data_IF_607938585238
#
_entry.id   IF_607938585238
#
_cell.length_a   1.000
_cell.length_b   1.000
_cell.length_c   1.000
_cell.angle_alpha   90.00
_cell.angle_beta   90.00
_cell.angle_gamma   90.00
#
_symmetry.space_group_name_H-M   'P 1'
#
loop_
_entity.id
_entity.type
_entity.pdbx_description
1 polymer ?
#
# COMPACT_ATOMS: atom_id res chain seq x y z
N UNK A 1 1.01 5.21 -22.39
CA UNK A 1 1.39 4.01 -23.28
C UNK A 1 0.38 2.86 -23.66
N UNK A 2 0.02 3.03 -24.37
CA UNK A 2 -1.45 2.61 -25.21
C UNK A 2 -1.65 1.07 -24.97
N UNK A 3 -0.58 0.24 -24.68
CA UNK A 3 -0.81 -1.43 -24.15
C UNK A 3 -1.13 -1.27 -22.71
N UNK A 4 -1.19 -0.56 -22.02
CA UNK A 4 -1.49 -0.81 -20.17
C UNK A 4 -2.77 -0.35 -20.46
N UNK A 5 -3.23 1.27 -21.29
CA UNK A 5 -4.94 1.98 -20.82
C UNK A 5 -5.59 0.43 -22.15
N UNK A 6 -5.60 -0.25 -23.32
CA UNK A 6 -5.76 -1.63 -23.49
C UNK A 6 -6.46 -2.45 -22.58
N UNK A 7 -5.39 -2.88 -21.51
CA UNK A 7 -5.61 -3.67 -20.39
C UNK A 7 -6.82 -3.21 -19.70
N UNK A 8 -6.70 -1.77 -19.36
CA UNK A 8 -7.51 -0.54 -17.99
C UNK A 8 -9.10 -0.90 -18.89
N UNK A 9 -8.97 -0.58 -20.45
CA UNK A 9 -10.29 -0.86 -21.20
C UNK A 9 -11.25 -1.91 -21.03
N UNK A 10 -10.32 -3.06 -21.32
CA UNK A 10 -10.15 -4.26 -21.17
C UNK A 10 -11.26 -5.14 -19.96
N UNK A 11 -10.47 -4.46 -18.49
CA UNK A 11 -10.94 -4.49 -17.10
C UNK A 11 -12.26 -4.06 -17.14
N UNK A 12 -12.55 -3.00 -17.09
CA UNK A 12 -13.50 -2.24 -17.28
C UNK A 12 -14.47 -2.64 -17.87
N UNK A 13 -14.75 -2.93 -18.80
CA UNK A 13 -15.66 -3.85 -20.46
C UNK A 13 -16.12 -5.53 -19.57
N UNK A 14 -15.05 -6.05 -18.55
CA UNK A 14 -15.21 -7.12 -17.96
C UNK A 14 -16.36 -7.08 -16.54
N UNK A 15 -15.51 -6.17 -15.71
CA UNK A 15 -16.74 -5.59 -14.63
C UNK A 15 -18.01 -5.21 -15.02
N UNK A 16 -17.79 -4.32 -16.12
CA UNK A 16 -19.48 -4.11 -16.70
C UNK A 16 -20.36 -5.55 -17.35
N UNK A 17 -19.70 -6.04 -17.86
CA UNK A 17 -20.39 -7.00 -17.82
C UNK A 17 -20.42 -8.67 -17.07
N UNK A 18 -20.28 -8.25 -15.37
CA UNK A 18 -20.29 -9.35 -14.51
C UNK A 18 -18.82 -10.09 -14.57
N UNK A 19 -18.04 -9.89 -15.12
CA UNK A 19 -17.12 -11.04 -15.57
C UNK A 19 -16.03 -11.34 -14.52
N UNK A 20 -15.95 -10.44 -13.29
CA UNK A 20 -15.57 -10.07 -12.12
C UNK A 20 -13.55 -11.09 -12.51
N UNK A 21 -14.56 -12.24 -12.20
CA UNK A 21 -12.87 -13.35 -12.27
C UNK A 21 -11.72 -13.17 -13.41
N UNK A 22 -12.53 -12.61 -14.66
CA UNK A 22 -11.66 -12.30 -16.17
C UNK A 22 -11.14 -11.01 -15.75
N UNK A 23 -11.40 -10.28 -15.32
CA UNK A 23 -11.00 -8.98 -15.35
C UNK A 23 -9.84 -9.14 -14.09
N UNK A 24 -10.29 -9.65 -13.12
CA UNK A 24 -8.97 -10.00 -12.06
C UNK A 24 -7.77 -10.65 -12.54
N UNK A 25 -8.11 -11.37 -13.58
CA UNK A 25 -7.35 -12.27 -14.26
C UNK A 25 -6.48 -10.96 -15.28
N UNK A 26 -7.41 -10.55 -15.92
CA UNK A 26 -6.12 -9.05 -16.87
C UNK A 26 -5.86 -8.57 -16.00
N UNK A 27 -6.20 -8.16 -15.30
CA UNK A 27 -5.35 -7.11 -13.88
C UNK A 27 -3.96 -7.59 -13.47
N UNK A 28 -3.95 -8.49 -13.06
CA UNK A 28 -2.64 -9.44 -12.96
C UNK A 28 -1.48 -9.28 -13.76
N UNK A 29 -1.81 -8.61 -15.06
CA UNK A 29 -1.19 -8.32 -16.39
C UNK A 29 -0.36 -6.84 -16.27
N UNK A 30 -1.03 -5.85 -15.64
CA UNK A 30 -0.94 -4.64 -15.35
C UNK A 30 0.51 -4.85 -14.48
N UNK A 31 1.20 -3.82 -14.77
CA UNK A 31 2.28 -3.23 -13.38
C UNK A 31 2.14 -3.16 -12.66
N UNK A 32 3.12 -4.25 -11.50
CA UNK A 32 2.28 -4.10 -9.81
C UNK A 32 3.95 -2.80 -9.26
N UNK A 33 3.40 -2.05 -8.74
CA UNK A 33 3.96 -1.94 -7.44
C UNK A 33 3.96 -1.30 -6.16
N UNK A 34 5.08 -1.03 -5.40
CA UNK A 34 4.92 -0.67 -3.94
C UNK A 34 5.79 0.95 -4.17
N UNK A 35 4.94 1.64 -2.78
CA UNK A 35 5.45 3.15 -2.85
C UNK A 35 5.97 3.10 -1.30
N UNK A 36 5.28 2.42 -0.44
CA UNK A 36 5.49 2.72 0.88
C UNK A 36 7.23 2.05 1.69
N UNK A 37 7.24 1.12 0.71
CA UNK A 37 9.18 0.30 0.71
C UNK A 37 9.66 0.11 -0.40
N UNK A 38 10.78 -0.18 -0.59
CA UNK A 38 11.64 -0.51 -1.90
C UNK A 38 12.66 -1.91 -0.89
N UNK A 39 12.83 -2.93 -1.85
CA UNK A 39 13.06 -4.76 -1.83
C UNK A 39 14.48 -4.40 -2.25
N UNK A 40 14.98 -5.20 -2.00
CA UNK A 40 16.29 -5.95 -2.68
C UNK A 40 16.26 -6.96 -3.84
N UNK A 41 15.40 -7.87 -2.96
CA UNK A 41 15.35 -9.16 -3.76
C UNK A 41 13.79 -9.36 -4.04
N UNK A 42 12.76 -9.81 -2.64
CA UNK A 42 11.71 -10.19 -3.06
C UNK A 42 10.58 -9.04 -2.08
N UNK A 43 9.47 -9.02 -1.96
CA UNK A 43 8.67 -8.17 -1.94
C UNK A 43 8.21 -8.61 -0.16
N UNK A 44 9.35 -9.59 0.79
CA UNK A 44 9.36 -9.20 2.13
C UNK A 44 10.37 -8.37 3.60
N UNK A 45 9.49 -8.61 4.43
CA UNK A 45 10.41 -7.64 5.62
C UNK A 45 11.80 -7.78 5.25
N UNK A 46 12.44 -9.20 5.31
CA UNK A 46 14.04 -8.87 5.29
C UNK A 46 14.48 -8.66 4.50
N UNK A 47 13.81 -7.77 2.88
CA UNK A 47 14.18 -7.52 2.24
C UNK A 47 14.23 -6.00 2.09
N UNK A 48 13.29 -5.32 2.77
CA UNK A 48 13.48 -4.09 3.15
C UNK A 48 14.30 -3.12 2.67
N UNK A 49 14.91 -2.61 1.97
CA UNK A 49 16.04 -1.22 1.88
C UNK A 49 15.78 0.00 2.18
N UNK A 50 14.44 0.16 2.11
CA UNK A 50 14.18 1.96 2.13
C UNK A 50 12.54 1.38 2.63
N UNK A 51 12.57 2.65 3.50
CA UNK A 51 10.59 3.48 3.72
C UNK A 51 10.23 4.37 3.75
N UNK A 52 9.52 4.42 2.83
CA UNK A 52 8.85 5.65 2.31
C UNK A 52 7.59 6.13 3.44
N UNK A 53 7.27 6.91 3.93
CA UNK A 53 6.22 7.36 4.96
C UNK A 53 4.95 7.56 4.31
N UNK A 54 4.41 6.94 3.01
CA UNK A 54 3.27 7.21 2.07
C UNK A 54 2.72 5.94 2.76
N UNK A 55 1.33 6.25 2.78
CA UNK A 55 0.53 5.29 3.14
C UNK A 55 -0.44 5.41 2.08
N UNK A 56 -0.59 3.61 1.39
CA UNK A 56 -1.17 3.42 0.09
C UNK A 56 -3.10 3.31 1.12
N UNK A 57 -3.97 3.79 0.39
CA UNK A 57 -5.28 3.65 0.72
C UNK A 57 -5.94 3.39 -0.62
N UNK A 58 -7.12 1.64 -0.32
CA UNK A 58 -7.95 1.83 -1.29
C UNK A 58 -9.43 1.87 -1.23
N UNK A 59 -9.95 2.93 -1.91
CA UNK A 59 -11.38 3.10 -1.39
C UNK A 59 -11.95 2.29 -2.92
N UNK A 60 -12.74 0.85 -2.28
CA UNK A 60 -13.54 0.31 -3.67
C UNK A 60 -14.99 0.23 -3.38
N UNK A 61 -15.58 0.16 -4.52
CA UNK A 61 -17.15 -0.07 -4.60
C UNK A 61 -17.96 1.16 -4.78
N UNK A 62 -17.37 2.26 -4.75
CA UNK A 62 -18.10 3.74 -5.15
C UNK A 62 -19.13 3.67 -6.16
N UNK A 63 -20.23 4.05 -5.91
CA UNK A 63 -21.24 3.77 -7.60
C UNK A 63 -20.71 5.25 -8.02
N UNK A 64 -21.15 4.83 -9.66
CA UNK A 64 -20.10 6.28 -10.43
C UNK A 64 -21.36 7.40 -10.19
N UNK A 65 -21.98 7.70 -9.58
CA UNK A 65 -22.28 8.93 -9.21
C UNK A 65 -21.42 10.07 -8.04
N UNK A 66 -20.68 8.78 -6.88
CA UNK A 66 -19.84 8.98 -5.82
C UNK A 66 -18.46 9.80 -6.74
N UNK A 67 -17.78 9.16 -7.56
CA UNK A 67 -16.78 8.81 -8.17
C UNK A 67 -16.07 10.21 -8.06
N UNK A 68 -16.44 11.40 -9.03
CA UNK A 68 -16.29 12.65 -8.81
C UNK A 68 -16.44 14.03 -7.59
N UNK A 69 -16.51 13.47 -6.79
CA UNK A 69 -17.27 14.12 -5.73
C UNK A 69 -15.72 13.30 -4.74
N UNK A 70 -15.96 12.68 -4.70
CA UNK A 70 -14.84 11.39 -3.95
C UNK A 70 -13.18 12.05 -4.51
N UNK A 71 -13.16 12.43 -6.02
CA UNK A 71 -11.82 12.50 -6.58
C UNK A 71 -11.66 14.36 -5.67
N UNK A 72 -12.84 15.19 -6.00
CA UNK A 72 -12.78 16.31 -5.62
C UNK A 72 -12.15 16.15 -4.17
N UNK A 73 -13.13 15.84 -3.19
CA UNK A 73 -12.66 15.80 -1.39
C UNK A 73 -11.11 15.20 -1.47
N UNK A 74 -10.98 14.29 -2.20
CA UNK A 74 -9.67 13.47 -1.83
C UNK A 74 -8.13 14.40 -2.64
N UNK A 75 -8.53 14.90 -3.94
CA UNK A 75 -7.29 15.87 -4.46
C UNK A 75 -7.28 17.16 -3.57
N UNK A 76 -8.61 17.96 -3.07
CA UNK A 76 -8.30 18.89 -1.88
C UNK A 76 -7.32 18.54 -1.22
N UNK A 77 -7.65 17.28 -0.18
CA UNK A 77 -7.31 17.70 1.25
C UNK A 77 -5.44 17.66 1.05
N UNK A 78 -5.37 18.26 2.15
CA UNK A 78 -3.69 18.41 2.10
C UNK A 78 -2.62 17.64 2.50
N UNK A 79 -3.08 16.41 2.94
CA UNK A 79 -2.45 14.93 3.14
C UNK A 79 -2.31 13.91 1.95
N UNK A 80 -3.07 14.29 0.93
CA UNK A 80 -3.30 13.63 -0.67
C UNK A 80 -1.88 14.08 -1.00
N UNK A 81 -0.89 12.84 -1.21
CA UNK A 81 0.28 13.01 -1.97
C UNK A 81 -0.04 12.92 -3.43
N UNK A 82 -1.42 11.81 -3.68
CA UNK A 82 -1.90 11.56 -5.36
C UNK A 82 -2.33 10.56 -5.01
N UNK A 83 -3.76 10.58 -6.06
CA UNK A 83 -4.95 9.39 -6.47
C UNK A 83 -4.80 9.20 -8.20
N UNK A 84 -5.47 7.64 -8.21
CA UNK A 84 -5.83 7.74 -9.51
C UNK A 84 -6.92 6.28 -9.44
N UNK A 85 -7.89 6.56 -10.49
CA UNK A 85 -8.91 5.65 -10.39
C UNK A 85 -8.64 4.29 -10.58
N UNK A 86 -8.85 3.53 -9.95
CA UNK A 86 -8.51 2.08 -9.66
C UNK A 86 -8.86 1.29 -11.64
N UNK A 87 -8.24 -0.26 -11.82
CA UNK A 87 -8.51 -0.65 -13.16
C UNK A 87 -9.92 -1.03 -13.38
N UNK A 88 -10.45 -1.34 -12.26
CA UNK A 88 -11.68 -1.29 -12.27
C UNK A 88 -12.82 -0.16 -12.51
N UNK A 89 -12.37 0.96 -12.42
CA UNK A 89 -13.35 1.75 -12.25
C UNK A 89 -13.94 2.27 -11.40
N UNK A 90 -14.12 1.98 -10.08
CA UNK A 90 -15.12 1.64 -8.84
C UNK A 90 -14.51 2.12 -8.05
N UNK A 91 -13.42 3.16 -7.71
CA UNK A 91 -13.01 3.24 -6.91
C UNK A 91 -11.23 3.80 -6.99
N UNK A 92 -10.93 4.18 -5.97
CA UNK A 92 -9.86 4.84 -6.07
C UNK A 92 -8.54 4.46 -5.70
N UNK A 93 -7.42 4.68 -6.06
CA UNK A 93 -6.27 4.61 -5.62
C UNK A 93 -5.33 5.85 -4.53
N UNK A 94 -5.10 6.01 -3.53
CA UNK A 94 -5.03 7.12 -2.74
C UNK A 94 -3.85 6.90 -2.11
N UNK A 95 -2.98 7.63 -2.18
CA UNK A 95 -1.46 7.98 -1.71
C UNK A 95 -1.43 9.47 -0.70
N UNK A 96 -0.97 8.67 0.69
CA UNK A 96 -1.75 9.95 1.59
C UNK A 96 -0.03 9.70 2.18
N UNK A 97 0.27 11.20 2.96
CA UNK A 97 1.29 11.54 3.27
C UNK A 97 0.78 12.18 4.55
N UNK A 98 0.25 11.90 6.33
CA UNK A 98 -0.09 11.79 7.18
C UNK A 98 0.95 13.71 7.62
N UNK A 99 0.50 15.10 7.12
CA UNK A 99 1.47 16.36 8.12
C UNK A 99 0.12 16.38 9.46
N UNK A 100 0.41 15.29 10.18
CA UNK A 100 -0.48 16.09 11.80
C UNK A 100 0.83 16.14 12.39
N UNK A 101 0.70 16.86 13.82
CA UNK A 101 1.59 17.08 15.03
C UNK A 101 1.84 15.28 15.66
N UNK A 102 1.30 14.61 15.74
CA UNK A 102 1.18 13.12 15.79
C UNK A 102 1.82 12.35 15.08
N UNK A 103 1.82 12.29 13.43
CA UNK A 103 2.41 12.34 12.62
C UNK A 103 3.95 12.27 12.27
N UNK A 104 4.08 13.75 12.94
CA UNK A 104 5.66 14.01 12.81
C UNK A 104 6.58 13.19 14.03
N UNK A 105 5.87 13.11 15.09
CA UNK A 105 6.67 12.34 16.05
C UNK A 105 6.81 10.84 15.99
N UNK A 106 5.94 10.35 14.95
CA UNK A 106 6.63 9.64 14.06
C UNK A 106 8.04 9.16 13.52
N UNK A 107 7.58 10.29 12.14
CA UNK A 107 8.78 10.23 11.56
C UNK A 107 9.68 10.61 12.06
N UNK A 108 9.90 11.35 12.93
CA UNK A 108 11.30 11.60 13.53
C UNK A 108 11.81 10.16 14.70
N UNK A 109 10.66 9.40 14.99
CA UNK A 109 10.98 8.03 15.68
C UNK A 109 12.13 7.09 14.27
N UNK A 110 11.54 7.58 13.00
CA UNK A 110 12.04 6.54 11.86
C UNK A 110 13.28 7.54 11.56
N UNK A 111 13.67 8.73 12.38
CA UNK A 111 15.00 9.62 11.92
C UNK A 111 16.09 9.28 12.48
N UNK A 112 15.95 9.11 13.84
CA UNK A 112 16.88 9.26 14.81
C UNK A 112 17.78 7.36 14.50
N UNK A 113 17.93 7.13 13.52
CA UNK A 113 18.74 5.52 12.92
C UNK A 113 18.51 4.36 12.76
N UNK A 114 18.77 3.46 13.52
CA UNK A 114 18.62 1.96 13.09
C UNK A 114 17.24 1.78 13.25
N UNK A 115 16.37 1.00 12.86
CA UNK A 115 14.80 0.81 13.25
C UNK A 115 14.73 -0.73 13.02
N UNK A 116 13.84 -1.18 13.95
CA UNK A 116 14.13 -2.65 13.48
C UNK A 116 12.67 -2.85 12.96
N UNK A 117 12.62 -3.99 11.91
CA UNK A 117 11.41 -4.21 11.52
C UNK A 117 9.62 -3.92 12.15
N UNK A 118 10.23 -4.57 13.66
CA UNK A 118 8.88 -4.79 14.16
C UNK A 118 8.60 -3.27 14.64
N UNK A 119 9.54 -2.55 14.96
CA UNK A 119 9.58 -1.44 15.28
C UNK A 119 8.84 -0.05 14.33
N UNK A 120 9.19 -0.40 13.16
CA UNK A 120 8.64 -0.06 11.60
C UNK A 120 7.47 -0.43 11.23
N UNK A 121 7.02 -1.54 10.92
CA UNK A 121 5.43 -2.19 11.59
C UNK A 121 5.11 -1.37 12.68
N UNK A 122 5.14 -1.53 13.44
CA UNK A 122 4.20 -0.27 14.56
C UNK A 122 3.73 0.55 14.17
N UNK A 123 5.08 1.73 13.29
CA UNK A 123 5.04 2.97 13.17
C UNK A 123 4.04 2.91 12.01
N UNK A 124 4.26 1.99 10.92
CA UNK A 124 3.44 2.02 9.93
C UNK A 124 1.72 1.76 10.31
N UNK A 125 1.35 0.99 11.04
CA UNK A 125 0.32 0.80 11.45
C UNK A 125 -0.37 1.63 11.79
N UNK A 126 0.47 2.41 12.61
CA UNK A 126 -0.02 3.85 13.31
C UNK A 126 -0.67 5.21 12.05
N UNK A 127 0.92 4.97 11.67
CA UNK A 127 0.38 6.08 10.27
C UNK A 127 -0.65 5.62 9.25
N UNK A 128 -1.14 3.81 9.47
CA UNK A 128 -2.19 3.81 8.19
C UNK A 128 -3.57 4.03 8.85
N UNK A 129 -3.96 3.71 10.47
CA UNK A 129 -5.09 4.12 11.31
C UNK A 129 -5.21 5.44 11.35
N UNK A 130 -4.16 6.52 10.70
CA UNK A 130 -4.78 7.91 11.24
C UNK A 130 -5.08 8.00 9.93
N UNK A 131 -4.80 7.77 8.77
CA UNK A 131 -4.89 8.24 7.65
C UNK A 131 -6.14 7.56 6.98
N UNK A 132 -6.44 6.14 7.42
CA UNK A 132 -7.57 5.59 7.67
C UNK A 132 -9.28 6.53 7.90
N UNK A 133 -8.69 6.28 9.53
CA UNK A 133 -9.33 7.48 10.02
C UNK A 133 -9.98 8.47 9.59
N UNK A 134 -9.14 9.23 8.96
CA UNK A 134 -9.19 10.53 8.51
C UNK A 134 -9.70 10.73 7.18
N UNK A 135 -9.42 9.81 6.36
CA UNK A 135 -10.28 9.22 4.96
C UNK A 135 -11.90 8.73 4.84
N UNK A 136 -11.69 8.38 6.01
CA UNK A 136 -13.23 7.24 6.12
C UNK A 136 -14.45 8.29 6.61
N UNK A 137 -13.50 9.46 7.86
CA UNK A 137 -14.35 10.79 8.11
C UNK A 137 -14.93 11.72 7.32
N UNK A 138 -13.74 11.99 5.99
CA UNK A 138 -14.20 12.83 5.33
C UNK A 138 -14.54 12.75 3.92
N UNK A 139 -14.80 10.98 3.57
CA UNK A 139 -15.42 10.50 2.26
C UNK A 139 -16.67 9.84 2.25
N UNK A 140 -16.61 9.45 3.74
CA UNK A 140 -18.26 8.91 4.45
C UNK A 140 -18.29 7.15 3.98
N UNK A 141 -16.90 6.59 3.39
CA UNK A 141 -17.46 5.74 3.11
C UNK A 141 -16.32 4.88 3.79
N UNK A 142 -15.90 3.30 3.66
CA UNK A 142 -14.95 2.59 4.14
C UNK A 142 -13.65 2.27 3.45
N UNK A 143 -12.76 2.24 4.16
CA UNK A 143 -11.07 2.07 3.27
C UNK A 143 -11.35 0.72 3.73
N UNK A 144 -10.61 0.47 2.72
CA UNK A 144 -9.73 -1.19 2.43
C UNK A 144 -9.21 -1.41 3.83
N UNK A 145 -9.11 -2.32 4.45
CA UNK A 145 -8.17 -2.64 5.58
C UNK A 145 -6.60 -3.10 4.96
N UNK A 146 -6.39 -3.71 4.29
CA UNK A 146 -5.21 -4.45 3.52
C UNK A 146 -4.43 -3.36 3.16
N UNK A 147 -4.35 -1.78 3.89
CA UNK A 147 -3.39 -1.01 3.30
C UNK A 147 -2.62 -0.81 4.57
N UNK A 148 -2.68 -1.68 5.86
CA UNK A 148 -1.67 -1.76 7.02
C UNK A 148 -0.53 -2.87 6.68
N UNK A 149 -0.48 -3.65 5.81
CA UNK A 149 0.48 -4.05 5.60
C UNK A 149 1.87 -3.22 5.10
N UNK A 150 2.62 -2.95 5.33
CA UNK A 150 4.07 -2.43 4.69
C UNK A 150 3.88 -2.59 3.06
N UNK A 151 4.28 -4.18 3.06
CA UNK A 151 4.48 -4.35 1.92
C UNK A 151 3.33 -4.38 0.78
N UNK A 152 2.14 -3.92 1.35
CA UNK A 152 1.25 -3.47 0.15
C UNK A 152 1.62 -2.81 -1.18
N UNK A 153 0.94 -3.64 -2.21
CA UNK A 153 1.52 -2.69 -3.54
C UNK A 153 0.36 -2.67 -4.24
N UNK A 154 0.05 -2.49 -5.17
CA UNK A 154 -0.95 -1.44 -6.27
C UNK A 154 -0.56 -1.65 -7.61
N UNK A 155 -1.65 -2.51 -8.13
CA UNK A 155 -1.74 -1.94 -9.50
C UNK A 155 -2.00 -1.01 -10.28
N UNK A 156 -0.91 -0.47 -10.95
CA UNK A 156 -1.17 0.46 -12.44
C UNK A 156 -2.27 0.49 -13.12
N UNK A 157 -2.60 1.92 -13.26
CA UNK A 157 -4.07 2.14 -13.88
C UNK A 157 -3.61 3.36 -15.08
N UNK A 158 -4.29 3.49 -15.84
CA UNK A 158 -4.70 4.58 -16.69
C UNK A 158 -5.66 5.71 -16.70
N UNK A 159 -5.21 6.53 -15.55
CA UNK A 159 -6.21 7.84 -15.53
C UNK A 159 -5.94 8.84 -15.85
N UNK A 160 -6.19 9.84 -16.90
CA UNK A 160 -6.13 10.92 -17.37
C UNK A 160 -6.14 12.34 -16.50
N UNK A 161 -6.50 11.47 -15.42
CA UNK A 161 -7.16 12.65 -14.17
C UNK A 161 -6.42 12.80 -12.79
N UNK A 162 -5.39 11.94 -13.20
CA UNK A 162 -4.50 11.29 -12.38
C UNK A 162 -3.40 12.57 -11.37
N UNK A 163 -3.91 12.76 -10.08
CA UNK A 163 -3.80 13.64 -9.47
C UNK A 163 -2.20 13.63 -8.42
N UNK A 164 -1.28 14.42 -8.65
CA UNK A 164 -0.13 14.54 -7.83
C UNK A 164 0.04 15.75 -6.99
N UNK A 165 0.77 16.11 -5.86
CA UNK A 165 1.00 17.10 -5.04
C UNK A 165 2.68 16.94 -4.97
N UNK A 166 3.21 18.20 -5.74
CA UNK A 166 4.47 18.32 -6.27
C UNK A 166 5.24 19.00 -5.08
N UNK A 167 4.29 19.55 -4.21
CA UNK A 167 4.48 20.22 -3.02
C UNK A 167 4.68 19.05 -1.86
N UNK A 168 3.57 18.63 -1.58
CA UNK A 168 3.96 17.08 -0.79
C UNK A 168 5.12 16.68 -1.26
N UNK A 169 5.07 15.89 -2.29
CA UNK A 169 6.59 14.90 -2.71
C UNK A 169 7.92 15.81 -2.77
N UNK A 170 8.09 16.71 -2.83
CA UNK A 170 9.27 17.89 -2.46
C UNK A 170 9.45 17.26 -0.90
N UNK A 171 8.67 17.37 -0.12
CA UNK A 171 8.56 16.84 1.48
C UNK A 171 8.98 16.16 1.83
N UNK A 172 8.80 14.61 0.79
CA UNK A 172 9.10 13.06 1.32
C UNK A 172 10.09 13.56 1.24
N UNK A 173 11.28 13.46 2.12
CA UNK A 173 12.56 12.92 1.86
C UNK A 173 12.47 11.33 2.09
N UNK A 174 13.44 10.81 1.74
CA UNK A 174 13.63 9.38 2.01
C UNK A 174 14.11 8.70 3.24
N UNK A 175 13.46 8.52 3.96
CA UNK A 175 13.74 8.46 5.64
C UNK A 175 15.17 7.28 6.03
N UNK A 176 16.48 7.87 5.75
CA UNK A 176 17.70 7.51 5.42
C UNK A 176 17.59 6.25 6.75
N UNK A 177 16.82 5.83 7.68
CA UNK A 177 16.94 4.54 8.87
C UNK A 177 17.31 3.17 8.03
N UNK A 178 18.31 2.95 8.85
CA UNK A 178 18.71 1.42 8.38
C UNK A 178 17.99 0.33 8.98
N UNK A 179 17.28 -0.47 7.98
CA UNK A 179 16.13 -1.25 8.77
C UNK A 179 17.00 -2.88 9.26
N UNK A 180 16.91 -2.87 10.53
CA UNK A 180 17.38 -4.09 11.08
C UNK A 180 16.10 -5.22 10.75
N UNK A 181 16.61 -6.24 9.73
CA UNK A 181 15.52 -7.26 9.74
C UNK A 181 15.37 -8.28 10.26
N UNK A 182 14.63 -8.52 10.79
CA UNK A 182 13.88 -9.46 11.75
C UNK A 182 14.92 -10.75 11.99
N UNK A 183 15.33 -11.25 12.64
CA UNK A 183 16.46 -12.56 13.04
C UNK A 183 15.29 -13.57 12.76
N UNK A 184 16.64 -14.01 11.75
CA UNK A 184 16.31 -15.88 11.50
C UNK A 184 15.73 -16.15 12.37
N UNK A 185 14.50 -16.58 12.01
CA UNK A 185 13.81 -18.32 13.27
C UNK A 185 15.17 -19.12 13.05
N UNK A 186 15.93 -19.21 13.98
CA UNK A 186 16.66 -20.46 13.82
C UNK A 186 15.86 -21.70 13.59
N UNK A 187 15.97 -22.50 12.73
CA UNK A 187 15.49 -24.09 12.35
C UNK A 187 15.85 -24.90 13.58
N UNK A 188 15.30 -25.06 14.66
CA UNK A 188 15.05 -25.60 15.87
C UNK A 188 15.46 -26.83 15.01
N UNK A 189 16.58 -27.73 15.63
CA UNK A 189 16.88 -28.56 14.72
C UNK A 189 15.83 -29.74 14.91
N UNK A 190 15.29 -29.77 14.02
CA UNK A 190 14.06 -31.29 14.11
C UNK A 190 14.73 -32.56 14.77
N UNK A 191 14.36 -32.25 16.13
CA UNK A 191 14.52 -33.67 16.98
C UNK A 191 14.17 -34.62 15.94
N UNK A 192 15.13 -35.64 15.25
CA UNK A 192 14.62 -37.02 14.86
C UNK A 192 14.28 -37.90 16.18
N UNK A 193 13.58 -38.72 16.05
CA UNK A 193 12.63 -39.77 16.67
C UNK A 193 13.37 -40.86 16.37
N UNK A 194 14.86 -40.67 17.55
CA UNK A 194 15.24 -42.11 17.65
C UNK A 194 14.46 -43.64 18.00
N UNK A 195 14.24 -44.23 16.99
CA UNK A 195 13.28 -45.68 17.14
C UNK A 195 14.63 -46.10 18.17
N UNK A 196 14.32 -46.21 19.31
CA UNK A 196 14.74 -47.24 20.42
C UNK A 196 14.35 -48.78 20.28
N UNK A 197 14.59 -49.63 19.07
CA UNK A 197 13.88 -51.30 18.83
C UNK A 197 14.39 -51.73 20.25
N UNK A 198 12.96 -51.99 21.12
CA UNK A 198 13.10 -53.19 22.32
C UNK A 198 13.92 -54.44 21.68
N UNK A 199 14.92 -54.67 22.72
CA UNK A 199 15.60 -55.78 22.51
C UNK A 199 14.83 -57.30 22.60
N UNK A 200 14.14 -57.92 21.80
CA UNK A 200 13.68 -59.58 22.22
C UNK A 200 14.54 -60.20 23.32
#
# INVERSE_FOLDING_TARGET
NGKHAKLIIKIASLVAQGKVEEANHVKKQLPFRTLTANYRERRLAPSITRYNPVITLDIDDLEEGQLEQTRTLINEDPHTLGSFLSPKRHGYKLFVFMQTEYTRRLYDRLRQGEVTYATLEEIHLKLYSAAKEHYEALLGVEVDGSGKDISRGYFMSFDPHAYINAALLEQISPLPARIIPPAKKENSPKLSLIHISEPT
#
